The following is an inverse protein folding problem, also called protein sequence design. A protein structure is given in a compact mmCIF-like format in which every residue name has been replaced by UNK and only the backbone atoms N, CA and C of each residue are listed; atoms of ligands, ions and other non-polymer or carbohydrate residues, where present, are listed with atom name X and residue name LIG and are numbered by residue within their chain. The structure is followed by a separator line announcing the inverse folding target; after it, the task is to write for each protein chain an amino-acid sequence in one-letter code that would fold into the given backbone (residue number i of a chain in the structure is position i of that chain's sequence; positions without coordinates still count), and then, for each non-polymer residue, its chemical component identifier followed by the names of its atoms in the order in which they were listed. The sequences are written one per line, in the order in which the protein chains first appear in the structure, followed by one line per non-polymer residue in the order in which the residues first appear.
data_IF_038177293517
#
_entry.id   IF_038177293517
#
_cell.length_a   1.000
_cell.length_b   1.000
_cell.length_c   1.000
_cell.angle_alpha   90.00
_cell.angle_beta   90.00
_cell.angle_gamma   90.00
#
_symmetry.space_group_name_H-M   'P 1'
#
loop_
_entity.id
_entity.type
_entity.pdbx_description
1 polymer ?
#
# COMPACT_ATOMS: atom_id res chain seq x y z
N UNK A 1 -1.71 1.94 15.28
CA UNK A 1 -0.37 1.00 14.52
C UNK A 1 0.57 1.98 14.86
N UNK A 2 1.33 1.84 15.13
CA UNK A 2 2.91 2.66 15.02
C UNK A 2 3.63 2.29 14.15
N UNK A 3 4.14 3.32 12.82
CA UNK A 3 4.83 2.99 12.22
C UNK A 3 6.14 4.00 12.76
N UNK A 4 6.25 4.73 13.29
CA UNK A 4 7.35 5.58 13.41
C UNK A 4 8.64 4.53 14.50
N UNK A 5 7.92 3.87 15.31
CA UNK A 5 8.74 2.64 15.78
C UNK A 5 9.34 2.03 14.73
N UNK A 6 9.09 1.74 13.50
CA UNK A 6 9.42 1.04 12.60
C UNK A 6 10.95 1.63 11.89
N UNK A 7 12.11 0.67 11.42
CA UNK A 7 12.76 1.45 10.58
C UNK A 7 12.74 1.67 9.22
N UNK A 8 12.97 2.91 8.43
CA UNK A 8 12.35 2.93 6.95
C UNK A 8 12.38 2.24 6.25
N UNK A 9 13.32 1.24 6.06
CA UNK A 9 13.26 -0.09 5.45
C UNK A 9 11.96 -0.82 4.96
N UNK A 10 11.38 -1.43 6.65
CA UNK A 10 10.28 -2.29 6.82
C UNK A 10 9.05 -1.18 6.30
N UNK A 11 9.01 0.13 6.27
CA UNK A 11 7.91 0.93 5.88
C UNK A 11 8.12 1.24 4.34
N UNK A 12 9.01 0.98 3.74
CA UNK A 12 9.42 1.41 2.44
C UNK A 12 8.90 -0.05 1.79
N UNK A 13 9.44 -0.78 1.99
CA UNK A 13 8.96 -2.48 1.98
C UNK A 13 7.73 -2.48 1.68
N UNK A 14 6.61 -1.78 2.14
CA UNK A 14 5.16 -2.32 2.31
C UNK A 14 4.58 -1.33 2.13
N UNK A 15 5.52 0.05 1.42
CA UNK A 15 4.48 0.92 0.45
C UNK A 15 5.01 0.49 -0.87
N UNK A 16 5.90 -0.46 -1.40
CA UNK A 16 6.27 -0.16 -2.88
C UNK A 16 5.91 -1.40 -3.13
N UNK A 17 5.59 -2.29 -2.01
CA UNK A 17 5.02 -4.12 -2.69
C UNK A 17 3.99 -3.85 -2.57
N UNK A 18 3.31 -4.71 -3.74
CA UNK A 18 1.95 -5.12 -4.13
C UNK A 18 1.36 -4.41 -5.36
N UNK A 19 -0.19 -4.64 -5.29
CA UNK A 19 -0.90 -4.69 -6.83
C UNK A 19 -1.11 -3.38 -6.86
N UNK A 20 -0.72 -2.29 -6.51
CA UNK A 20 -0.61 -0.99 -6.44
C UNK A 20 -2.56 -0.26 -6.44
N UNK A 21 -2.45 0.80 -7.11
CA UNK A 21 -4.43 1.17 -7.50
C UNK A 21 -5.16 0.20 -8.19
N UNK A 22 -4.60 -0.45 -9.05
CA UNK A 22 -5.34 -1.16 -10.11
C UNK A 22 -6.87 -1.81 -9.99
N UNK A 23 -6.69 -2.75 -8.53
CA UNK A 23 -8.06 -2.92 -7.92
C UNK A 23 -8.91 -2.12 -7.18
N UNK A 24 -8.34 -1.22 -7.06
CA UNK A 24 -9.34 0.16 -6.55
C UNK A 24 -10.35 0.78 -7.91
N UNK A 25 -9.20 0.92 -8.42
CA UNK A 25 -9.87 1.42 -9.79
C UNK A 25 -10.52 0.51 -10.94
N UNK A 26 -10.48 -0.73 -10.88
CA UNK A 26 -11.69 -1.66 -11.56
C UNK A 26 -12.56 -1.98 -10.46
N UNK A 27 -12.45 -1.68 -9.25
CA UNK A 27 -13.77 -1.86 -8.57
C UNK A 27 -14.24 -0.56 -8.69
N UNK A 28 -13.94 0.46 -8.44
CA UNK A 28 -14.85 2.00 -8.69
C UNK A 28 -15.10 2.31 -10.31
N UNK A 29 -14.64 1.06 -11.41
CA UNK A 29 -15.53 1.34 -12.50
C UNK A 29 -16.73 0.48 -12.61
N UNK A 30 -16.79 -0.45 -11.45
CA UNK A 30 -18.06 -1.62 -11.44
C UNK A 30 -19.09 -0.72 -10.85
N UNK A 31 -18.37 0.33 -9.84
CA UNK A 31 -19.73 0.62 -8.97
C UNK A 31 -20.66 2.11 -9.87
#
# INVERSE_FOLDING_TARGET
MDFAALPPEVNSARMYAGAGAGPLMAAATAW
#
